data_IF_878128284843
#
_entry.id   IF_878128284843
#
_cell.length_a   1.000
_cell.length_b   1.000
_cell.length_c   1.000
_cell.angle_alpha   90.00
_cell.angle_beta   90.00
_cell.angle_gamma   90.00
#
_symmetry.space_group_name_H-M   'P 1'
#
loop_
_entity.id
_entity.type
_entity.pdbx_description
1 polymer ?
#
# COMPACT_ATOMS: atom_id res chain seq x y z
N UNK A 1 -14.72 -9.31 -2.82
CA UNK A 1 -13.27 -8.21 -2.29
C UNK A 1 -13.48 -7.70 -3.62
N UNK A 2 -12.95 -6.44 -3.48
CA UNK A 2 -12.10 -5.39 -4.46
C UNK A 2 -12.88 -4.22 -3.81
N UNK A 3 -11.66 -3.00 -2.85
CA UNK A 3 -11.90 -1.78 -2.64
C UNK A 3 -10.98 -1.24 -2.72
N UNK A 4 -9.91 -1.34 -4.07
CA UNK A 4 -9.49 -0.78 -4.40
C UNK A 4 -9.14 0.67 -5.31
N UNK A 5 -10.59 0.78 -5.33
CA UNK A 5 -11.04 2.32 -6.80
C UNK A 5 -11.91 3.53 -5.55
N UNK A 6 -11.02 4.30 -4.84
CA UNK A 6 -11.61 5.49 -5.16
C UNK A 6 -10.42 6.11 -4.03
N UNK A 7 -9.27 6.38 -4.43
CA UNK A 7 -8.91 8.10 -3.67
C UNK A 7 -8.36 8.13 -2.74
N UNK A 8 -7.97 7.32 -1.84
CA UNK A 8 -7.64 6.87 -0.38
C UNK A 8 -5.71 7.01 -0.83
N UNK A 9 -5.17 7.85 0.16
CA UNK A 9 -3.65 7.87 0.81
C UNK A 9 -3.51 6.39 1.61
N UNK A 10 -2.48 5.51 1.28
CA UNK A 10 -2.30 4.73 2.16
C UNK A 10 -0.81 4.82 3.21
N UNK A 11 -1.10 4.08 4.37
CA UNK A 11 0.28 3.82 4.94
C UNK A 11 0.57 2.55 5.17
N UNK A 12 1.62 1.85 4.75
CA UNK A 12 2.34 0.97 4.61
C UNK A 12 3.56 0.81 5.39
N UNK A 13 3.71 -0.98 6.41
CA UNK A 13 4.39 -1.04 6.65
C UNK A 13 5.01 -2.10 6.40
N UNK A 14 6.38 -1.97 6.35
CA UNK A 14 7.42 -2.86 5.85
C UNK A 14 8.78 -3.08 6.38
N UNK A 15 9.49 -4.36 6.82
CA UNK A 15 10.73 -4.60 7.32
C UNK A 15 11.11 -3.25 8.57
N UNK A 16 10.05 -3.05 9.17
CA UNK A 16 10.05 -2.05 10.35
C UNK A 16 10.03 -0.54 9.99
N UNK A 17 9.98 -0.04 8.35
CA UNK A 17 9.71 0.92 7.55
C UNK A 17 8.29 1.35 7.86
N UNK A 18 8.16 2.54 7.76
CA UNK A 18 6.55 2.87 7.33
C UNK A 18 6.27 4.15 6.91
N UNK A 19 5.87 3.80 5.24
CA UNK A 19 5.59 4.78 4.63
C UNK A 19 4.13 5.24 3.95
N UNK A 20 4.55 6.67 4.17
CA UNK A 20 3.21 7.22 4.50
C UNK A 20 2.34 8.26 3.03
N UNK A 21 1.60 8.05 2.68
CA UNK A 21 1.34 9.23 1.41
C UNK A 21 1.30 8.25 0.29
N UNK A 22 0.78 7.38 -0.03
CA UNK A 22 1.22 6.19 -0.51
C UNK A 22 -0.37 6.02 -1.33
N UNK A 23 0.03 6.01 -2.68
CA UNK A 23 -1.52 6.15 -3.50
C UNK A 23 -0.96 4.66 -4.55
N UNK A 24 -2.33 3.61 -4.56
CA UNK A 24 -1.88 2.74 -5.20
C UNK A 24 -1.84 2.84 -6.63
N UNK A 25 -0.70 2.44 -7.02
CA UNK A 25 -0.63 2.34 -8.82
C UNK A 25 -1.41 1.02 -9.45
N UNK A 26 -0.68 -0.22 -9.11
CA UNK A 26 -0.76 -1.28 -9.85
C UNK A 26 -0.41 -2.77 -8.80
N UNK A 27 -0.76 -3.37 -8.78
CA UNK A 27 -0.38 -4.66 -8.44
C UNK A 27 -0.01 -5.82 -9.69
N UNK A 28 1.32 -6.43 -9.45
CA UNK A 28 1.84 -7.18 -10.45
C UNK A 28 1.96 -8.84 -9.98
N UNK A 29 2.17 -9.77 -10.28
CA UNK A 29 2.29 -11.36 -10.21
C UNK A 29 2.83 -11.68 -11.03
N UNK A 30 4.45 -11.89 -10.57
CA UNK A 30 5.91 -12.62 -11.19
C UNK A 30 6.25 -13.61 -10.40
N UNK A 31 6.09 -14.93 -10.96
CA UNK A 31 6.81 -16.23 -10.63
C UNK A 31 6.02 -16.56 -9.32
N UNK A 32 4.53 -16.61 -9.63
CA UNK A 32 3.49 -16.52 -8.39
C UNK A 32 3.77 -15.77 -7.05
N UNK A 33 4.80 -14.37 -6.82
CA UNK A 33 5.26 -13.60 -6.33
C UNK A 33 3.74 -12.89 -6.73
N UNK A 34 3.51 -11.80 -5.77
CA UNK A 34 2.87 -10.79 -5.41
C UNK A 34 3.26 -9.55 -5.38
N UNK A 35 3.53 -8.57 -6.27
CA UNK A 35 4.12 -6.99 -5.51
C UNK A 35 3.31 -6.44 -6.27
N UNK A 36 3.28 -5.12 -5.31
CA UNK A 36 2.08 -3.84 -5.00
C UNK A 36 2.91 -2.73 -5.05
N UNK A 37 2.85 -1.64 -6.15
CA UNK A 37 3.41 -0.68 -6.36
C UNK A 37 2.30 0.63 -6.07
N UNK A 38 3.05 1.65 -5.17
CA UNK A 38 2.73 2.43 -4.75
C UNK A 38 3.36 3.78 -5.07
N UNK A 39 2.72 4.84 -5.54
CA UNK A 39 3.44 6.19 -5.84
C UNK A 39 3.41 7.32 -4.20
N UNK A 40 3.84 7.54 -3.94
CA UNK A 40 4.50 8.73 -2.40
C UNK A 40 4.36 9.88 -3.46
N UNK A 41 2.84 10.42 -2.78
CA UNK A 41 2.36 11.63 -3.64
C UNK A 41 2.99 13.02 -3.17
N UNK A 42 4.37 12.52 -1.86
CA UNK A 42 4.88 13.87 -1.26
C UNK A 42 6.36 13.90 -2.44
N UNK A 43 6.81 12.92 -1.98
CA UNK A 43 8.44 12.72 -2.40
C UNK A 43 7.97 12.65 -4.24
N UNK A 44 7.22 12.18 -4.56
CA UNK A 44 7.12 11.51 -6.25
C UNK A 44 7.77 10.69 -6.97
N UNK A 45 7.69 9.67 -5.61
CA UNK A 45 8.58 8.45 -5.74
C UNK A 45 7.56 7.03 -6.10
N UNK A 46 8.09 5.97 -6.74
CA UNK A 46 7.34 5.01 -7.24
C UNK A 46 8.65 3.86 -6.01
N UNK A 47 7.21 2.92 -5.31
CA UNK A 47 7.74 1.92 -4.21
C UNK A 47 6.82 1.06 -4.75
N UNK A 48 8.23 -0.18 -5.26
CA UNK A 48 7.20 -1.95 -5.27
C UNK A 48 7.69 -2.52 -4.04
N UNK A 49 7.01 -3.13 -3.33
CA UNK A 49 6.43 -3.93 -2.06
C UNK A 49 6.09 -5.47 -2.49
N UNK A 50 6.81 -6.28 -2.29
CA UNK A 50 6.76 -7.81 -2.09
C UNK A 50 5.44 -7.96 -1.10
N UNK A 51 4.01 -8.15 -1.50
CA UNK A 51 3.49 -8.20 -0.75
C UNK A 51 3.35 -9.25 0.50
N UNK A 52 4.10 -10.40 0.60
CA UNK A 52 4.59 -11.21 1.75
C UNK A 52 4.91 -10.57 2.89
N UNK A 53 5.79 -9.27 2.47
CA UNK A 53 6.99 -8.90 2.96
C UNK A 53 6.30 -7.38 3.89
N UNK A 54 4.69 -7.39 3.48
CA UNK A 54 4.12 -6.06 3.80
C UNK A 54 3.50 -6.54 5.51
N UNK A 55 3.88 -5.99 6.54
CA UNK A 55 2.85 -6.22 8.06
C UNK A 55 2.01 -5.73 7.63
N UNK A 56 1.66 -4.41 7.27
CA UNK A 56 0.32 -3.66 7.42
C UNK A 56 0.04 -2.66 6.16
N UNK A 57 -0.89 -2.62 5.99
CA UNK A 57 -1.79 -1.36 5.01
C UNK A 57 -2.85 -0.69 5.80
N UNK A 58 -2.67 0.21 5.48
CA UNK A 58 -3.84 1.18 6.03
C UNK A 58 -4.04 2.36 5.29
N UNK A 59 -5.40 2.34 5.18
CA UNK A 59 -6.22 4.12 4.27
C UNK A 59 -6.52 4.90 4.93
N UNK A 60 -5.52 6.17 5.25
CA UNK A 60 -5.49 6.74 5.77
C UNK A 60 -7.06 7.79 5.65
N UNK A 61 -8.21 7.85 6.54
CA UNK A 61 -9.37 8.59 6.86
C UNK A 61 -10.65 7.44 7.32
N UNK A 62 -9.84 5.92 7.01
CA UNK A 62 -10.50 4.83 8.13
C UNK A 62 -10.72 5.24 9.39
N UNK A 63 -11.25 5.42 9.97
CA UNK A 63 -11.63 5.77 11.36
C UNK A 63 -11.57 4.21 11.63
N UNK A 64 -10.68 3.58 12.62
CA UNK A 64 -10.96 2.22 13.26
C UNK A 64 -11.86 1.98 14.09
N UNK A 65 -13.22 1.73 13.15
CA UNK A 65 -14.61 0.91 14.10
C UNK A 65 -13.75 -0.13 14.58
N UNK A 66 -13.06 0.26 15.88
CA UNK A 66 -12.89 -1.49 16.62
C UNK A 66 -14.66 -1.85 16.95
N UNK A 67 -14.87 -2.67 16.73
CA UNK A 67 -16.43 -3.39 17.58
C UNK A 67 -15.95 -4.01 18.36
#
# INVERSE_FOLDING_TARGET
MNDFTSSGYYELTHKNDRFSFLQFMREDVICDVCYITLKNVIAGETLTFEQSEVSGLKKAGEKANAS
#
